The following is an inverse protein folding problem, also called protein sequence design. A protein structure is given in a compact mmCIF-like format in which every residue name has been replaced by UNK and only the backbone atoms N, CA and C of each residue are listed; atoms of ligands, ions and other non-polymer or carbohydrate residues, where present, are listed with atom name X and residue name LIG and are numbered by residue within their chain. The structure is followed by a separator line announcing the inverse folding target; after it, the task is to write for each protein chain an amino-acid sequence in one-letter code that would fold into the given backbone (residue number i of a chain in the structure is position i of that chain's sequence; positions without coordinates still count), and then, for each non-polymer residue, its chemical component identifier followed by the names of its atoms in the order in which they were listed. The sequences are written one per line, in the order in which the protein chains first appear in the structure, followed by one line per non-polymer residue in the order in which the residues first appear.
data_IF_287761403199
#
_entry.id   IF_287761403199
#
_cell.length_a   1.000
_cell.length_b   1.000
_cell.length_c   1.000
_cell.angle_alpha   90.00
_cell.angle_beta   90.00
_cell.angle_gamma   90.00
#
_symmetry.space_group_name_H-M   'P 1'
#
loop_
_entity.id
_entity.type
_entity.pdbx_description
1 polymer ?
#
# COMPACT_ATOMS: atom_id res chain seq x y z
N UNK A 1 30.40 -69.35 76.70
CA UNK A 1 29.62 -70.04 76.19
C UNK A 1 28.13 -69.68 77.21
N UNK A 2 27.16 -69.29 76.12
CA UNK A 2 25.97 -69.29 76.26
C UNK A 2 25.26 -68.62 75.04
N UNK A 3 24.60 -70.43 74.69
CA UNK A 3 23.49 -70.33 73.28
C UNK A 3 22.97 -68.94 73.91
N UNK A 4 21.79 -68.57 72.49
CA UNK A 4 20.68 -68.16 72.89
C UNK A 4 20.51 -68.47 70.56
N UNK A 5 19.42 -69.36 70.27
CA UNK A 5 18.26 -69.60 68.89
C UNK A 5 17.54 -68.29 68.72
N UNK A 6 17.33 -67.89 67.84
CA UNK A 6 16.58 -66.81 67.22
C UNK A 6 15.91 -68.00 65.45
N UNK A 7 14.71 -68.15 65.91
CA UNK A 7 13.90 -68.46 64.80
C UNK A 7 13.47 -67.54 64.08
N UNK A 8 13.17 -67.88 62.64
CA UNK A 8 12.94 -67.39 61.52
C UNK A 8 11.58 -67.50 61.67
N UNK A 9 10.89 -66.59 61.47
CA UNK A 9 9.53 -66.40 61.40
C UNK A 9 8.99 -65.98 59.87
N UNK A 10 8.79 -66.59 58.57
CA UNK A 10 8.51 -66.79 57.42
C UNK A 10 6.86 -65.86 57.52
N UNK A 11 7.13 -64.39 56.75
CA UNK A 11 6.15 -63.33 56.31
C UNK A 11 6.06 -63.61 55.22
N UNK A 12 5.04 -64.25 54.68
CA UNK A 12 4.47 -64.23 53.12
C UNK A 12 3.56 -63.06 53.37
N UNK A 13 4.01 -62.47 52.54
CA UNK A 13 3.24 -60.74 52.17
C UNK A 13 2.04 -60.99 50.93
N UNK A 14 0.59 -60.89 50.90
CA UNK A 14 -0.48 -61.27 50.02
C UNK A 14 -0.55 -60.40 48.62
N UNK A 15 -0.10 -61.29 47.75
CA UNK A 15 0.32 -60.71 46.27
C UNK A 15 -1.35 -59.72 46.12
N UNK A 16 -1.16 -58.24 45.88
CA UNK A 16 -2.18 -57.78 45.35
C UNK A 16 -2.22 -57.74 44.05
N UNK A 17 -3.43 -58.31 43.58
CA UNK A 17 -3.39 -58.64 42.31
C UNK A 17 -3.71 -57.33 40.90
N UNK A 18 -2.82 -57.11 40.72
CA UNK A 18 -2.38 -56.33 39.14
C UNK A 18 -3.50 -56.36 38.17
N UNK A 19 -4.71 -55.62 38.42
CA UNK A 19 -5.49 -55.26 37.26
C UNK A 19 -4.93 -54.38 37.17
N UNK A 20 -4.92 -54.11 34.93
CA UNK A 20 -5.59 -53.89 34.28
C UNK A 20 -5.35 -52.17 34.77
N UNK A 21 -4.66 -50.88 34.66
CA UNK A 21 -4.62 -49.79 34.75
C UNK A 21 -3.94 -49.38 33.00
N UNK A 22 -4.66 -49.99 31.86
CA UNK A 22 -4.39 -49.80 30.44
C UNK A 22 -5.82 -48.65 29.76
N UNK A 23 -5.15 -47.66 30.08
CA UNK A 23 -6.42 -46.55 29.60
C UNK A 23 -6.47 -44.85 30.23
N UNK A 24 -5.02 -44.71 30.60
CA UNK A 24 -4.81 -43.05 30.71
C UNK A 24 -4.55 -42.82 29.75
N UNK A 25 -5.31 -42.57 29.13
CA UNK A 25 -4.51 -41.21 27.44
C UNK A 25 -3.86 -40.45 28.28
N UNK A 26 -3.15 -40.23 28.50
CA UNK A 26 -1.91 -38.69 28.96
C UNK A 26 -2.78 -37.36 28.43
N UNK A 27 -3.68 -36.60 28.41
CA UNK A 27 -4.12 -35.52 28.09
C UNK A 27 -2.93 -34.76 28.00
N UNK A 28 -1.78 -34.44 27.17
CA UNK A 28 -1.39 -33.77 26.61
C UNK A 28 -2.00 -32.22 26.69
N UNK A 29 -1.73 -31.65 27.83
CA UNK A 29 -2.02 -29.88 27.57
C UNK A 29 -1.57 -29.59 26.44
N UNK A 30 -2.27 -29.31 25.60
CA UNK A 30 -1.69 -28.11 24.28
C UNK A 30 -1.12 -27.09 25.10
N UNK A 31 0.61 -27.01 25.02
CA UNK A 31 0.97 -25.48 24.89
C UNK A 31 0.11 -24.43 24.47
N UNK A 32 -0.08 -23.46 25.64
CA UNK A 32 -0.77 -22.16 25.11
C UNK A 32 0.23 -21.12 24.12
N UNK A 33 -0.23 -21.04 22.56
CA UNK A 33 0.60 -20.36 21.76
C UNK A 33 1.43 -19.01 22.58
N UNK A 34 3.18 -18.78 22.21
CA UNK A 34 3.56 -17.59 22.76
C UNK A 34 2.73 -16.39 21.89
N UNK A 35 3.27 -15.00 22.89
CA UNK A 35 2.59 -13.70 22.05
C UNK A 35 2.88 -13.71 20.99
N UNK A 36 3.78 -14.01 20.63
CA UNK A 36 5.01 -13.89 19.34
C UNK A 36 4.35 -14.73 18.27
N UNK A 37 3.70 -15.82 18.40
CA UNK A 37 3.09 -16.90 17.53
C UNK A 37 1.52 -16.21 17.51
N UNK A 38 0.84 -15.95 18.68
CA UNK A 38 -0.54 -14.87 18.31
C UNK A 38 -0.35 -13.58 17.42
N UNK A 39 1.27 -12.88 17.52
CA UNK A 39 0.98 -11.88 16.76
C UNK A 39 1.11 -12.25 15.34
N UNK A 40 2.24 -13.12 14.93
CA UNK A 40 2.53 -13.57 13.73
C UNK A 40 1.30 -14.08 13.31
N UNK A 41 0.49 -14.83 13.58
CA UNK A 41 -0.70 -15.31 13.45
C UNK A 41 -1.75 -14.31 12.89
N UNK A 42 -2.01 -13.38 13.54
CA UNK A 42 -2.67 -11.93 13.31
C UNK A 42 -2.18 -11.29 12.05
N UNK A 43 -0.59 -11.06 12.13
CA UNK A 43 -0.13 -10.48 10.99
C UNK A 43 -0.41 -11.03 9.33
N UNK A 44 -0.37 -12.68 9.77
CA UNK A 44 -0.46 -13.42 8.43
C UNK A 44 -2.00 -13.10 7.88
N UNK A 45 -3.18 -13.58 8.89
CA UNK A 45 -4.09 -13.37 8.63
C UNK A 45 -4.67 -11.86 8.05
N UNK A 46 -3.81 -10.57 8.46
CA UNK A 46 -4.25 -9.54 8.01
C UNK A 46 -3.56 -9.35 6.57
N UNK A 47 -1.99 -9.93 6.35
CA UNK A 47 -1.19 -9.95 5.27
C UNK A 47 -2.52 -10.48 4.14
N UNK A 48 -2.84 -11.46 3.89
CA UNK A 48 -4.03 -12.73 3.06
C UNK A 48 -4.93 -11.56 3.05
N UNK A 49 -5.51 -10.49 4.16
CA UNK A 49 -6.78 -9.57 3.73
C UNK A 49 -6.03 -8.63 2.38
N UNK A 50 -5.41 -7.89 3.05
CA UNK A 50 -4.46 -6.79 2.43
C UNK A 50 -3.93 -7.30 0.95
N UNK A 51 -3.50 -8.63 0.60
CA UNK A 51 -3.15 -8.85 -0.53
C UNK A 51 -4.16 -9.12 -1.37
N UNK A 52 -5.62 -9.49 -1.12
CA UNK A 52 -6.92 -9.89 -2.16
C UNK A 52 -7.61 -8.40 -2.54
N UNK A 53 -8.39 -8.57 -3.73
CA UNK A 53 -9.13 -7.50 -4.24
C UNK A 53 -10.04 -7.20 -3.55
N UNK A 54 -10.00 -7.56 -2.36
CA UNK A 54 -11.13 -6.63 -1.08
C UNK A 54 -10.29 -5.47 -0.35
N UNK A 55 -9.16 -5.95 -0.36
CA UNK A 55 -8.56 -4.23 -0.48
C UNK A 55 -7.68 -3.36 -1.74
N UNK A 56 -8.98 -3.09 -2.48
CA UNK A 56 -8.21 -2.65 -3.63
C UNK A 56 -8.65 -1.03 -4.04
N UNK A 57 -7.83 -0.27 -3.79
CA UNK A 57 -8.41 1.34 -4.83
C UNK A 57 -9.30 1.09 -5.87
N UNK A 58 -10.38 1.63 -5.46
CA UNK A 58 -11.21 1.64 -6.89
C UNK A 58 -11.01 2.28 -8.05
N UNK A 59 -11.19 2.44 -9.00
CA UNK A 59 -11.00 2.85 -10.59
C UNK A 59 -12.00 4.46 -9.94
N UNK A 60 -11.59 5.61 -10.05
CA UNK A 60 -11.91 6.70 -9.78
C UNK A 60 -12.90 6.91 -10.86
N UNK A 61 -14.00 7.61 -10.44
CA UNK A 61 -15.35 8.41 -10.98
C UNK A 61 -15.23 8.94 -12.44
N UNK A 62 -16.11 9.09 -13.36
CA UNK A 62 -15.84 10.10 -14.45
C UNK A 62 -15.70 11.69 -13.89
N UNK A 63 -14.82 12.33 -14.51
CA UNK A 63 -14.54 13.33 -14.32
C UNK A 63 -15.34 14.35 -14.75
N UNK A 64 -15.75 15.40 -14.25
CA UNK A 64 -16.82 16.76 -15.16
C UNK A 64 -15.93 17.10 -15.99
N UNK A 65 -16.25 17.83 -17.40
CA UNK A 65 -15.76 17.92 -18.50
C UNK A 65 -15.13 19.72 -17.83
N UNK A 66 -14.20 19.34 -18.06
CA UNK A 66 -13.31 20.79 -17.81
C UNK A 66 -12.39 21.72 -19.29
N UNK A 67 -13.66 22.98 -19.84
CA UNK A 67 -13.18 23.22 -20.34
C UNK A 67 -11.60 23.94 -21.15
N UNK A 68 -10.75 23.79 -22.68
CA UNK A 68 -9.57 24.54 -22.41
C UNK A 68 -9.85 26.07 -22.44
N UNK A 69 -9.69 26.64 -21.36
CA UNK A 69 -9.82 28.44 -21.88
C UNK A 69 -8.55 28.83 -22.02
N UNK A 70 -7.27 28.74 -21.79
CA UNK A 70 -6.16 28.67 -21.33
C UNK A 70 -4.83 28.48 -22.72
N UNK A 71 -4.41 29.66 -23.18
CA UNK A 71 -3.47 29.37 -24.30
C UNK A 71 -2.48 29.07 -23.73
N UNK A 72 -1.42 28.05 -24.56
CA UNK A 72 -0.26 27.71 -24.17
C UNK A 72 0.77 28.61 -23.64
N UNK A 73 0.89 30.05 -23.95
CA UNK A 73 1.52 30.26 -23.01
C UNK A 73 1.46 30.72 -21.70
N UNK A 74 -0.29 31.33 -21.70
CA UNK A 74 -0.62 31.11 -20.31
C UNK A 74 -0.72 29.87 -19.60
N UNK A 75 -1.21 28.50 -20.11
CA UNK A 75 -0.75 27.56 -19.27
C UNK A 75 1.16 27.46 -18.84
N UNK A 76 1.80 27.67 -19.43
CA UNK A 76 3.36 28.00 -19.33
C UNK A 76 3.97 29.08 -17.96
N UNK A 77 2.82 29.97 -18.07
CA UNK A 77 2.71 31.06 -16.87
C UNK A 77 2.32 30.96 -15.79
N UNK A 78 1.43 30.10 -15.73
CA UNK A 78 1.19 29.02 -14.20
C UNK A 78 1.90 28.81 -13.67
N UNK A 79 2.87 27.79 -14.33
CA UNK A 79 3.82 27.19 -13.62
C UNK A 79 5.22 28.25 -13.01
N UNK A 80 5.49 28.92 -14.27
CA UNK A 80 6.39 29.52 -13.88
C UNK A 80 6.22 30.41 -12.54
N UNK A 81 4.60 30.85 -12.53
CA UNK A 81 4.67 32.14 -11.24
C UNK A 81 4.38 31.00 -9.92
N UNK A 82 4.32 30.00 -10.01
CA UNK A 82 3.99 28.66 -8.87
C UNK A 82 5.59 27.56 -8.56
N UNK A 83 6.03 27.38 -9.57
CA UNK A 83 6.88 26.25 -9.19
C UNK A 83 8.31 26.75 -9.33
N UNK A 84 9.08 27.32 -8.49
CA UNK A 84 10.21 27.93 -8.63
C UNK A 84 11.38 26.54 -9.09
N UNK A 85 12.04 27.60 -10.47
CA UNK A 85 13.27 26.52 -11.12
C UNK A 85 12.29 25.51 -12.20
N UNK A 86 11.08 25.85 -12.30
CA UNK A 86 10.25 24.95 -13.52
C UNK A 86 10.83 25.51 -14.79
N UNK A 87 11.68 26.45 -15.29
CA UNK A 87 12.01 27.02 -16.50
C UNK A 87 13.15 25.78 -17.03
N UNK A 88 13.70 25.59 -15.64
CA UNK A 88 14.99 24.25 -15.76
C UNK A 88 14.98 23.36 -16.20
N UNK A 89 13.96 22.51 -15.80
CA UNK A 89 13.48 21.23 -16.25
C UNK A 89 13.17 21.05 -17.17
N UNK A 90 13.30 19.84 -17.58
CA UNK A 90 14.06 18.99 -19.24
C UNK A 90 13.33 17.91 -19.01
N UNK A 91 13.17 17.15 -20.34
CA UNK A 91 12.22 16.35 -20.35
C UNK A 91 13.76 14.91 -20.35
N UNK A 92 13.60 14.00 -19.79
CA UNK A 92 14.52 12.67 -19.80
C UNK A 92 15.88 13.43 -19.93
N UNK A 93 16.34 14.28 -19.24
CA UNK A 93 17.49 14.73 -19.32
C UNK A 93 18.05 15.30 -20.55
N UNK A 94 17.37 15.28 -21.67
CA UNK A 94 17.72 15.84 -22.83
C UNK A 94 17.44 17.88 -22.99
N UNK A 95 18.66 18.13 -22.77
CA UNK A 95 19.45 19.53 -23.25
C UNK A 95 18.61 20.17 -23.87
N UNK A 96 17.96 20.99 -23.46
CA UNK A 96 16.98 22.28 -24.12
C UNK A 96 15.90 21.77 -24.93
N UNK A 97 15.37 20.72 -24.28
CA UNK A 97 14.00 19.88 -24.14
C UNK A 97 12.93 20.21 -23.15
N UNK A 98 12.69 21.54 -22.57
CA UNK A 98 12.09 21.87 -21.71
C UNK A 98 10.36 21.29 -21.44
N UNK A 99 10.28 21.06 -20.38
CA UNK A 99 9.10 20.31 -20.22
C UNK A 99 7.65 21.09 -20.04
N UNK A 100 7.93 22.46 -19.97
CA UNK A 100 6.64 23.01 -20.28
C UNK A 100 6.33 23.20 -21.21
N UNK A 101 6.62 23.09 -22.77
CA UNK A 101 6.46 22.68 -24.04
C UNK A 101 5.47 21.30 -23.53
N UNK A 102 5.45 20.43 -23.47
CA UNK A 102 5.41 19.58 -23.13
C UNK A 102 3.53 19.82 -22.38
N UNK A 103 3.65 20.15 -21.18
CA UNK A 103 2.81 20.25 -20.50
C UNK A 103 1.91 21.42 -20.95
N UNK A 104 1.77 22.28 -22.16
CA UNK A 104 0.94 23.32 -22.76
C UNK A 104 0.33 22.42 -23.34
N UNK A 105 1.33 21.59 -24.70
CA UNK A 105 0.71 20.66 -25.16
C UNK A 105 -0.28 19.63 -24.72
N UNK A 106 0.05 18.81 -23.82
CA UNK A 106 -0.42 18.25 -23.08
C UNK A 106 -2.06 18.81 -22.73
N UNK A 107 -2.16 19.87 -22.07
CA UNK A 107 -3.27 20.63 -21.64
C UNK A 107 -4.34 20.67 -22.53
N UNK A 108 -4.27 20.69 -24.13
CA UNK A 108 -4.53 20.87 -25.61
C UNK A 108 -5.07 19.71 -25.73
N UNK A 109 -4.02 18.86 -25.96
CA UNK A 109 -4.26 17.61 -27.05
C UNK A 109 -4.30 16.32 -26.19
N UNK A 110 -4.08 16.38 -24.91
CA UNK A 110 -3.70 15.18 -23.95
C UNK A 110 -2.43 14.77 -24.12
N UNK A 111 -2.02 13.63 -23.44
CA UNK A 111 -1.22 12.56 -23.89
C UNK A 111 -0.91 11.60 -24.75
N UNK A 112 -0.37 11.92 -25.88
CA UNK A 112 -0.10 10.86 -27.17
C UNK A 112 -0.26 10.01 -27.25
N UNK A 113 0.17 8.59 -25.93
CA UNK A 113 0.64 7.32 -25.62
C UNK A 113 -0.90 6.58 -25.36
N UNK A 114 -1.86 7.51 -24.46
CA UNK A 114 -3.15 7.46 -24.35
C UNK A 114 -3.89 7.91 -25.28
N UNK A 115 -4.18 8.15 -26.52
CA UNK A 115 -4.84 8.96 -27.81
C UNK A 115 -6.00 7.76 -28.08
N UNK A 116 -7.21 7.97 -28.66
CA UNK A 116 -8.08 6.76 -28.48
C UNK A 116 -8.41 5.91 -27.84
N UNK A 117 -8.40 6.64 -25.94
CA UNK A 117 -8.17 5.40 -24.85
C UNK A 117 -9.88 6.30 -24.29
N UNK A 118 -10.47 5.72 -23.46
CA UNK A 118 -10.95 6.26 -22.67
C UNK A 118 -10.11 7.19 -21.21
N UNK A 119 -8.98 6.90 -21.12
CA UNK A 119 -8.47 7.36 -20.23
C UNK A 119 -7.68 9.19 -21.24
N UNK A 120 -7.78 9.08 -22.84
CA UNK A 120 -7.24 10.19 -22.87
C UNK A 120 -8.21 11.41 -22.28
N UNK A 121 -9.35 11.89 -22.84
CA UNK A 121 -10.59 12.50 -22.48
C UNK A 121 -10.43 12.75 -21.02
N UNK A 122 -10.21 12.06 -20.04
CA UNK A 122 -10.49 11.44 -18.35
C UNK A 122 -9.00 12.67 -17.95
N UNK A 123 -7.54 12.35 -18.51
CA UNK A 123 -6.20 12.90 -17.99
C UNK A 123 -6.28 14.20 -19.10
N UNK A 124 -7.00 14.62 -20.15
CA UNK A 124 -6.85 16.21 -20.50
C UNK A 124 -7.41 16.99 -19.76
N UNK A 125 -9.05 16.13 -18.94
CA UNK A 125 -9.94 16.90 -18.20
C UNK A 125 -8.47 17.25 -16.53
N UNK A 126 -8.68 15.89 -15.97
CA UNK A 126 -7.98 16.04 -14.88
C UNK A 126 -6.69 17.10 -15.04
N UNK A 127 -5.88 17.36 -15.63
CA UNK A 127 -5.01 18.39 -16.08
C UNK A 127 -5.48 19.62 -16.61
N UNK A 128 -6.50 19.77 -17.02
CA UNK A 128 -7.17 21.09 -17.25
C UNK A 128 -7.40 21.78 -15.72
N UNK A 129 -7.95 21.02 -14.76
CA UNK A 129 -8.51 20.98 -13.23
C UNK A 129 -7.16 21.45 -12.37
N UNK A 130 -6.52 21.00 -12.73
CA UNK A 130 -4.95 21.24 -12.38
C UNK A 130 -4.64 22.50 -12.32
N UNK A 131 -4.52 22.81 -13.43
CA UNK A 131 -3.40 24.47 -14.06
C UNK A 131 -4.77 25.31 -13.68
N UNK A 132 -5.91 24.92 -13.75
CA UNK A 132 -6.92 26.21 -13.24
C UNK A 132 -7.15 26.21 -11.74
N UNK A 133 -6.76 25.36 -11.10
CA UNK A 133 -6.69 25.40 -9.63
C UNK A 133 -5.64 26.11 -9.19
N UNK A 134 -4.49 25.73 -9.97
CA UNK A 134 -3.24 26.74 -9.71
C UNK A 134 -3.36 27.98 -10.13
N UNK A 135 -4.41 28.46 -11.08
CA UNK A 135 -4.53 29.55 -11.36
C UNK A 135 -5.45 30.55 -10.79
N UNK A 136 -6.37 29.94 -9.50
CA UNK A 136 -7.51 30.20 -9.01
C UNK A 136 -6.89 30.43 -7.60
N UNK A 137 -5.77 30.12 -6.96
CA UNK A 137 -4.68 30.56 -5.76
C UNK A 137 -4.91 29.25 -5.17
N UNK A 138 -5.50 28.40 -5.91
CA UNK A 138 -5.83 27.20 -4.63
C UNK A 138 -4.83 26.63 -3.77
N UNK A 139 -5.72 26.36 -2.29
CA UNK A 139 -4.84 25.76 -1.32
C UNK A 139 -3.95 25.05 -1.89
N UNK A 140 -2.15 24.80 -1.49
CA UNK A 140 -1.56 23.91 -1.74
C UNK A 140 -1.13 23.30 -3.43
N UNK A 141 -1.68 25.04 -4.09
CA UNK A 141 -1.74 24.94 -5.70
C UNK A 141 -0.02 24.50 -6.02
N UNK A 142 0.89 24.95 -5.32
CA UNK A 142 1.96 25.05 -6.22
C UNK A 142 2.78 23.55 -5.68
N UNK A 143 2.49 23.05 -4.80
CA UNK A 143 2.57 21.16 -4.60
C UNK A 143 2.58 20.43 -5.76
N UNK A 144 0.95 20.66 -6.05
CA UNK A 144 0.31 19.85 -6.96
C UNK A 144 1.20 20.64 -8.45
N UNK A 145 1.15 21.56 -9.00
CA UNK A 145 2.02 21.89 -10.35
C UNK A 145 3.49 21.96 -10.03
N UNK A 146 4.24 21.87 -9.08
CA UNK A 146 5.29 21.13 -8.85
C UNK A 146 5.43 19.31 -9.33
N UNK A 147 4.68 18.62 -8.74
CA UNK A 147 4.73 17.20 -8.98
C UNK A 147 4.30 17.08 -10.27
N UNK A 148 3.06 17.38 -10.70
CA UNK A 148 3.26 17.53 -12.33
C UNK A 148 4.05 17.45 -13.01
N UNK A 149 5.21 18.51 -13.12
CA UNK A 149 6.53 19.47 -13.83
C UNK A 149 7.08 18.26 -13.77
N UNK A 150 7.47 17.63 -12.35
CA UNK A 150 8.54 16.67 -11.93
C UNK A 150 8.07 15.59 -13.12
N UNK A 151 7.32 15.45 -12.83
CA UNK A 151 6.40 13.95 -13.55
C UNK A 151 6.72 14.37 -15.28
N UNK A 152 6.50 15.27 -15.77
CA UNK A 152 6.88 15.39 -16.62
C UNK A 152 8.40 15.36 -17.59
N UNK A 153 9.33 15.58 -16.67
CA UNK A 153 10.71 14.87 -16.70
C UNK A 153 10.86 12.93 -17.15
N UNK A 154 9.75 12.93 -16.85
CA UNK A 154 9.64 11.17 -17.14
C UNK A 154 8.54 10.79 -18.15
N UNK A 155 8.43 9.53 -18.51
CA UNK A 155 7.82 8.75 -19.63
C UNK A 155 6.29 9.45 -19.21
N UNK A 156 5.40 9.23 -20.35
CA UNK A 156 3.94 9.51 -20.17
C UNK A 156 3.16 8.49 -19.25
N UNK A 157 3.58 7.18 -18.83
CA UNK A 157 2.74 6.11 -17.79
C UNK A 157 3.41 7.30 -16.67
N UNK A 158 4.14 7.76 -16.16
CA UNK A 158 4.12 8.45 -15.14
C UNK A 158 3.69 9.78 -15.10
N UNK A 159 3.79 10.59 -16.33
CA UNK A 159 2.80 11.89 -15.88
C UNK A 159 0.91 11.42 -15.81
N UNK A 160 1.12 10.41 -16.74
CA UNK A 160 -0.54 10.02 -16.51
C UNK A 160 -1.07 9.59 -15.01
N UNK A 161 -0.26 9.24 -14.85
CA UNK A 161 0.08 8.44 -12.69
C UNK A 161 -0.38 9.84 -12.29
N UNK A 162 0.31 10.26 -12.13
CA UNK A 162 0.82 12.05 -11.29
C UNK A 162 -0.77 12.72 -11.68
N UNK A 163 -0.64 12.71 -12.81
CA UNK A 163 -1.87 13.33 -13.52
C UNK A 163 -2.96 13.10 -12.69
N UNK A 164 -3.48 11.98 -12.85
CA UNK A 164 -4.52 11.39 -12.17
C UNK A 164 -4.86 11.72 -10.94
N UNK A 165 -3.59 10.83 -10.26
CA UNK A 165 -3.37 11.53 -8.80
C UNK A 165 -3.27 12.48 -8.01
N UNK A 166 -3.04 14.07 -8.81
CA UNK A 166 -3.25 14.93 -8.43
C UNK A 166 -4.73 15.49 -8.88
N UNK A 167 -4.95 15.18 -9.82
CA UNK A 167 -6.40 15.87 -10.17
C UNK A 167 -7.47 15.47 -9.14
N UNK A 168 -7.52 13.95 -9.30
CA UNK A 168 -8.92 13.57 -7.56
C UNK A 168 -8.20 14.13 -6.41
N UNK A 169 -7.37 14.72 -5.79
CA UNK A 169 -6.45 15.11 -4.73
C UNK A 169 -7.57 16.72 -4.90
N UNK A 170 -7.25 16.87 -5.58
CA UNK A 170 -7.92 18.14 -5.91
C UNK A 170 -9.61 18.39 -6.15
N UNK A 171 -9.98 17.59 -6.45
CA UNK A 171 -11.67 17.18 -6.11
C UNK A 171 -12.49 16.56 -5.12
N UNK A 172 -11.06 16.70 -4.22
CA UNK A 172 -11.64 16.05 -3.03
C UNK A 172 -12.08 14.58 -2.85
N UNK A 173 -11.73 13.94 -3.68
CA UNK A 173 -11.70 12.35 -3.83
C UNK A 173 -10.80 11.88 -2.92
N UNK A 174 -9.99 12.54 -2.13
CA UNK A 174 -9.60 12.39 -0.80
C UNK A 174 -10.24 10.69 -0.86
N UNK A 175 -9.62 9.59 0.01
CA UNK A 175 -10.32 8.66 0.33
C UNK A 175 -10.16 9.65 2.33
N UNK A 176 -11.26 8.60 2.64
CA UNK A 176 -11.69 8.49 4.21
C UNK A 176 -9.85 8.02 4.84
N UNK A 177 -10.24 7.51 6.21
CA UNK A 177 -9.41 7.29 6.75
C UNK A 177 -9.01 5.90 6.07
N UNK A 178 -9.83 5.12 5.74
CA UNK A 178 -9.86 3.21 5.04
C UNK A 178 -9.25 4.04 3.68
N UNK A 179 -9.74 4.76 2.97
CA UNK A 179 -9.18 4.91 1.23
C UNK A 179 -7.72 5.10 1.49
N UNK A 180 -7.27 6.04 2.39
CA UNK A 180 -5.79 6.53 2.46
C UNK A 180 -4.91 5.42 3.10
N UNK A 181 -5.19 4.71 3.60
CA UNK A 181 -4.92 3.30 4.12
C UNK A 181 -4.57 1.95 2.93
N UNK A 182 -6.13 2.54 2.53
CA UNK A 182 -5.87 1.21 1.35
C UNK A 182 -4.80 1.96 0.40
N UNK A 183 -4.35 3.23 -0.05
CA UNK A 183 -3.82 3.56 -0.70
C UNK A 183 -2.29 3.46 -0.61
N UNK A 184 -2.03 3.33 0.76
CA UNK A 184 -1.06 3.28 1.19
C UNK A 184 -0.53 1.59 1.41
N UNK A 185 -1.50 0.77 1.19
CA UNK A 185 -1.41 -0.63 1.35
C UNK A 185 -0.71 -1.53 -0.36
N UNK A 186 -1.49 -0.15 -1.42
CA UNK A 186 -1.05 -0.35 -2.46
C UNK A 186 -0.16 -0.04 -3.02
N UNK A 187 0.53 1.05 -2.47
CA UNK A 187 2.02 1.29 -2.74
C UNK A 187 2.94 0.21 -2.78
N UNK A 188 2.61 -0.35 -1.21
CA UNK A 188 3.64 -1.60 -0.48
C UNK A 188 3.25 -2.80 -1.88
N UNK A 189 2.26 -3.05 -2.28
CA UNK A 189 1.91 -4.17 -3.26
C UNK A 189 2.58 -3.42 -4.29
N UNK A 190 2.84 -2.36 -4.73
CA UNK A 190 3.41 -1.81 -5.98
C UNK A 190 4.93 -2.06 -5.50
N UNK A 191 5.40 -2.06 -4.91
CA UNK A 191 6.73 -1.96 -4.22
C UNK A 191 7.21 -4.03 -3.95
N UNK A 192 6.20 -4.82 -3.91
CA UNK A 192 6.60 -6.33 -3.95
C UNK A 192 6.50 -6.74 -5.35
N UNK A 193 5.95 -6.20 -5.90
CA UNK A 193 5.65 -6.10 -7.72
C UNK A 193 6.77 -5.92 -8.50
N UNK A 194 7.08 -4.90 -8.22
CA UNK A 194 8.34 -4.51 -8.42
C UNK A 194 9.72 -5.22 -8.07
N UNK A 195 9.93 -5.91 -6.82
CA UNK A 195 10.88 -6.75 -6.87
C UNK A 195 10.65 -7.77 -7.45
N UNK A 196 9.60 -8.46 -7.56
CA UNK A 196 9.02 -9.08 -8.64
C UNK A 196 9.19 -9.15 -9.76
N UNK A 197 9.16 -8.49 -10.37
CA UNK A 197 9.36 -7.58 -11.93
C UNK A 197 10.96 -7.77 -11.66
N UNK A 198 11.85 -7.16 -10.97
CA UNK A 198 13.34 -7.35 -10.76
C UNK A 198 13.86 -8.98 -10.91
N UNK A 199 13.34 -9.45 -9.77
CA UNK A 199 13.68 -11.12 -9.77
C UNK A 199 13.33 -11.76 -11.40
N UNK A 200 12.38 -11.58 -11.81
CA UNK A 200 12.12 -12.38 -13.19
C UNK A 200 12.85 -11.98 -14.43
N UNK A 201 12.90 -10.43 -14.74
CA UNK A 201 13.81 -10.15 -15.49
C UNK A 201 15.28 -10.86 -15.15
N UNK A 202 15.76 -10.68 -14.27
CA UNK A 202 17.19 -11.89 -13.94
C UNK A 202 16.97 -13.21 -14.20
N UNK A 203 15.98 -13.32 -13.69
CA UNK A 203 15.80 -15.26 -13.51
C UNK A 203 15.72 -16.03 -15.10
N UNK A 204 14.75 -15.03 -15.82
CA UNK A 204 14.46 -15.18 -17.22
C UNK A 204 15.22 -14.53 -18.34
N UNK A 205 16.06 -13.83 -18.01
CA UNK A 205 17.30 -13.21 -19.07
C UNK A 205 16.56 -12.55 -19.93
N UNK A 206 14.96 -11.39 -19.28
CA UNK A 206 14.49 -10.79 -20.37
C UNK A 206 15.67 -9.35 -20.40
N UNK A 207 15.35 -8.99 -21.85
CA UNK A 207 16.16 -7.83 -22.88
C UNK A 207 15.26 -6.48 -22.07
N UNK A 208 15.85 -5.92 -21.12
CA UNK A 208 15.32 -4.49 -21.15
C UNK A 208 16.02 -3.75 -21.28
N UNK A 209 15.36 -2.20 -21.69
CA UNK A 209 15.98 -1.12 -21.84
C UNK A 209 16.65 -0.29 -21.00
N UNK A 210 17.07 -0.85 -20.17
CA UNK A 210 17.92 -0.03 -18.80
C UNK A 210 16.27 0.03 -17.68
N UNK A 211 15.46 0.15 -18.44
CA UNK A 211 14.04 0.55 -17.20
C UNK A 211 13.19 -0.87 -17.18
N UNK A 212 12.75 -1.19 -16.16
CA UNK A 212 11.87 -2.52 -16.00
C UNK A 212 9.99 -2.27 -15.75
N UNK A 213 10.24 -0.88 -16.17
CA UNK A 213 8.34 -0.45 -16.73
C UNK A 213 7.80 -1.02 -17.26
N UNK A 214 8.13 -1.56 -18.22
CA UNK A 214 7.51 -1.89 -19.08
C UNK A 214 6.97 -3.23 -18.40
N UNK A 215 7.97 -4.07 -18.38
CA UNK A 215 7.76 -5.60 -17.03
C UNK A 215 6.90 -4.95 -15.92
N UNK A 216 6.84 -4.00 -15.27
CA UNK A 216 5.89 -3.73 -14.36
C UNK A 216 5.03 -3.74 -15.03
N UNK A 217 4.33 -2.97 -15.86
CA UNK A 217 3.33 -2.78 -16.63
C UNK A 217 2.52 -4.09 -16.81
N UNK A 218 3.33 -4.97 -17.15
CA UNK A 218 3.07 -6.06 -17.65
C UNK A 218 2.50 -7.66 -16.59
N UNK A 219 3.13 -7.23 -15.41
CA UNK A 219 2.48 -7.71 -14.38
C UNK A 219 1.84 -7.16 -13.36
N UNK A 220 1.83 -5.87 -13.94
CA UNK A 220 0.27 -4.38 -13.06
C UNK A 220 -0.79 -5.23 -13.86
N UNK A 221 -0.90 -5.32 -15.42
CA UNK A 221 -1.98 -5.55 -15.99
C UNK A 221 -2.18 -7.59 -15.65
N UNK A 222 -1.42 -8.05 -16.05
CA UNK A 222 -1.54 -9.70 -15.37
C UNK A 222 -2.43 -9.96 -14.39
N UNK A 223 -1.65 -9.12 -13.13
CA UNK A 223 -1.74 -10.04 -11.95
C UNK A 223 -2.73 -9.51 -11.21
N UNK A 224 -2.86 -8.11 -11.54
CA UNK A 224 -3.60 -6.72 -10.71
C UNK A 224 -5.05 -7.16 -9.78
N UNK A 225 -5.73 -7.93 -10.58
CA UNK A 225 -7.43 -8.54 -10.11
C UNK A 225 -6.94 -9.23 -8.90
N UNK A 226 -5.74 -9.99 -9.23
CA UNK A 226 -5.62 -11.26 -8.32
C UNK A 226 -4.51 -10.42 -6.90
N UNK A 227 -4.33 -9.90 -7.37
CA UNK A 227 -3.22 -8.93 -6.38
C UNK A 227 -4.08 -7.57 -4.87
N UNK A 228 -5.15 -7.45 -6.02
CA UNK A 228 -6.33 -5.89 -5.41
C UNK A 228 -4.84 -4.72 -5.72
N UNK A 229 -4.34 -4.76 -6.96
CA UNK A 229 -3.99 -3.40 -6.96
C UNK A 229 -4.37 -2.34 -7.55
N UNK A 230 -3.77 -1.20 -6.93
CA UNK A 230 -4.67 -0.27 -7.81
C UNK A 230 -5.29 0.09 -9.08
N UNK A 231 -6.77 0.24 -9.24
CA UNK A 231 -7.53 -0.64 -9.91
C UNK A 231 -7.05 0.72 -11.69
N UNK A 232 -6.78 1.34 -11.63
CA UNK A 232 -6.41 2.58 -12.36
C UNK A 232 -4.95 2.88 -12.57
N UNK A 233 -4.26 2.18 -11.95
CA UNK A 233 -2.46 1.73 -12.34
C UNK A 233 -3.17 0.36 -13.13
N UNK A 234 -4.00 -0.50 -12.64
CA UNK A 234 -4.37 -2.38 -13.40
C UNK A 234 -4.87 -1.33 -15.21
N UNK A 235 -5.74 -0.61 -15.05
CA UNK A 235 -6.48 -0.21 -16.45
C UNK A 235 -5.14 0.62 -17.01
N UNK A 236 -4.25 1.82 -16.23
CA UNK A 236 -3.03 2.05 -17.37
C UNK A 236 -2.39 0.53 -17.94
N UNK A 237 -1.79 0.28 -16.85
CA UNK A 237 -0.76 -0.72 -17.73
C UNK A 237 -1.75 -1.65 -18.60
N UNK A 238 -2.84 -1.99 -18.53
CA UNK A 238 -3.35 -2.93 -20.15
C UNK A 238 -2.92 -1.99 -21.25
N UNK A 239 -2.66 -0.65 -21.51
CA UNK A 239 -2.59 0.54 -22.36
C UNK A 239 -1.34 0.79 -22.79
N UNK A 240 -0.56 -0.26 -21.78
CA UNK A 240 1.00 -0.25 -21.98
C UNK A 240 1.69 -1.14 -23.61
N UNK A 241 1.06 -0.42 -24.94
CA UNK A 241 1.50 -0.97 -26.02
C UNK A 241 3.27 -2.17 -26.08
N UNK A 242 4.38 -0.95 -25.95
CA UNK A 242 5.61 -1.68 -25.42
C UNK A 242 5.27 -2.72 -24.57
N UNK A 243 4.50 -2.80 -23.21
CA UNK A 243 4.73 -4.03 -22.52
C UNK A 243 4.36 -4.73 -23.49
N UNK A 244 2.81 -5.02 -24.07
CA UNK A 244 1.94 -5.98 -24.59
C UNK A 244 2.92 -6.66 -25.93
N UNK A 245 3.42 -5.47 -26.20
CA UNK A 245 4.21 -6.22 -27.68
C UNK A 245 5.80 -7.12 -27.54
N UNK A 246 6.59 -6.81 -26.17
CA UNK A 246 7.31 -7.57 -25.64
C UNK A 246 7.20 -8.56 -24.83
N UNK A 247 6.26 -8.69 -24.55
CA UNK A 247 6.43 -9.44 -23.07
C UNK A 247 5.01 -10.18 -23.03
N UNK A 248 5.20 -11.97 -23.08
CA UNK A 248 3.58 -12.56 -23.10
C UNK A 248 3.03 -12.71 -22.14
N UNK A 249 1.68 -13.04 -22.37
CA UNK A 249 0.97 -12.64 -20.70
C UNK A 249 0.92 -13.82 -19.92
N UNK A 250 0.99 -13.25 -18.94
CA UNK A 250 1.14 -14.90 -18.19
C UNK A 250 -0.62 -15.03 -17.94
N UNK A 251 -0.63 -16.18 -18.06
CA UNK A 251 -1.59 -17.25 -17.73
C UNK A 251 -1.45 -18.69 -16.74
N UNK A 252 -2.93 -18.92 -16.41
CA UNK A 252 -3.23 -20.21 -16.02
C UNK A 252 -1.86 -20.57 -14.47
N UNK A 253 -1.45 -21.28 -14.43
CA UNK A 253 -0.29 -21.93 -13.18
C UNK A 253 0.73 -20.53 -12.93
N UNK A 254 0.99 -19.91 -14.11
CA UNK A 254 2.46 -19.30 -14.20
C UNK A 254 1.60 -17.73 -13.70
N UNK A 255 0.63 -17.11 -14.29
CA UNK A 255 0.21 -16.26 -13.50
C UNK A 255 -0.11 -16.63 -11.75
N UNK A 256 -0.59 -17.70 -11.26
CA UNK A 256 -0.68 -17.84 -10.16
C UNK A 256 0.54 -18.52 -9.35
N UNK A 257 1.18 -18.63 -9.71
CA UNK A 257 2.82 -18.85 -9.17
C UNK A 257 3.65 -17.56 -8.52
N UNK A 258 2.95 -16.35 -10.00
CA UNK A 258 3.81 -15.35 -10.20
C UNK A 258 3.20 -14.04 -9.00
N UNK A 259 1.75 -14.71 -8.98
CA UNK A 259 0.84 -13.77 -7.82
C UNK A 259 1.44 -14.16 -6.19
N UNK A 260 1.55 -15.61 -5.77
CA UNK A 260 1.68 -16.83 -4.74
C UNK A 260 3.60 -15.86 -5.09
N UNK A 261 4.32 -15.70 -5.34
CA UNK A 261 5.62 -15.62 -5.17
C UNK A 261 5.38 -13.77 -4.80
N UNK A 262 4.64 -12.75 -5.76
CA UNK A 262 4.45 -11.47 -5.11
C UNK A 262 4.18 -11.11 -3.75
N UNK A 263 3.31 -12.33 -3.27
CA UNK A 263 2.49 -12.03 -1.78
C UNK A 263 4.03 -12.42 -0.78
N UNK A 264 4.49 -13.88 -1.13
CA UNK A 264 6.08 -13.46 -0.45
C UNK A 264 6.76 -12.28 -0.47
N UNK A 265 6.73 -11.71 -1.12
CA UNK A 265 7.51 -10.49 -1.16
C UNK A 265 7.19 -9.07 -0.53
N UNK A 266 6.14 -9.13 -0.31
CA UNK A 266 4.97 -8.29 0.77
C UNK A 266 5.82 -8.34 1.66
N UNK A 267 6.60 -7.15 2.14
CA UNK A 267 6.78 -7.17 3.50
C UNK A 267 6.13 -6.41 4.57
N UNK A 268 5.11 -6.97 5.19
CA UNK A 268 3.74 -6.87 5.85
C UNK A 268 4.74 -6.04 7.31
N UNK A 269 5.84 -5.90 7.94
CA UNK A 269 6.45 -5.61 8.96
C UNK A 269 6.74 -4.05 8.59
N UNK A 270 7.79 -3.78 7.11
CA UNK A 270 8.02 -2.75 6.71
C UNK A 270 6.74 -1.79 6.48
N UNK A 271 5.60 -2.37 5.88
CA UNK A 271 4.14 -1.76 5.58
C UNK A 271 3.39 -1.24 6.89
N UNK A 272 3.53 -2.36 8.02
CA UNK A 272 3.49 -1.26 9.36
C UNK A 272 4.12 -0.74 10.25
N UNK A 273 5.65 -0.60 9.82
CA UNK A 273 6.16 0.49 10.15
C UNK A 273 6.09 1.96 9.54
N UNK A 274 5.89 1.81 7.87
CA UNK A 274 5.14 2.81 7.12
C UNK A 274 4.27 3.68 7.67
N UNK A 275 3.12 2.75 7.63
CA UNK A 275 1.56 3.34 8.87
C UNK A 275 2.08 3.81 9.75
N UNK A 276 2.49 3.79 10.63
CA UNK A 276 3.47 3.96 11.93
C UNK A 276 3.93 5.41 11.60
N UNK A 277 4.91 5.68 10.84
CA UNK A 277 5.32 7.05 10.41
C UNK A 277 4.48 7.60 9.87
N UNK A 278 3.91 7.65 9.09
CA UNK A 278 3.01 7.99 7.96
C UNK A 278 2.15 8.70 9.45
N UNK A 279 1.26 8.11 9.93
CA UNK A 279 0.04 8.35 11.28
C UNK A 279 0.86 9.68 12.23
N UNK A 280 2.21 9.21 12.78
CA UNK A 280 3.29 9.76 12.95
C UNK A 280 3.29 11.36 12.79
N UNK A 281 3.38 11.23 11.55
CA UNK A 281 3.88 12.53 10.50
C UNK A 281 3.11 13.87 10.81
N UNK A 282 2.31 13.87 11.96
CA UNK A 282 1.59 15.28 11.65
C UNK A 282 2.34 16.53 12.49
N UNK A 283 2.03 17.89 11.52
CA UNK A 283 2.62 18.95 11.28
C UNK A 283 1.63 20.02 11.33
N UNK A 284 1.51 21.21 11.69
CA UNK A 284 0.83 22.40 11.37
C UNK A 284 0.43 22.57 10.32
N UNK A 285 1.24 22.09 9.02
CA UNK A 285 1.55 22.28 7.74
C UNK A 285 0.73 21.71 7.42
N UNK A 286 0.59 20.47 7.50
CA UNK A 286 0.01 19.02 7.17
C UNK A 286 -1.34 19.51 6.76
N UNK A 287 -1.49 19.08 5.27
CA UNK A 287 -3.15 19.18 4.96
C UNK A 287 -4.18 18.51 5.25
N UNK A 288 -5.56 18.85 5.07
CA UNK A 288 -6.69 18.31 5.46
C UNK A 288 -6.90 16.62 5.72
N UNK A 289 -6.50 16.98 4.13
CA UNK A 289 -7.07 15.41 3.71
C UNK A 289 -5.21 14.21 4.05
N UNK A 290 -4.52 15.00 4.97
CA UNK A 290 -3.31 14.03 5.56
C UNK A 290 -3.91 12.98 5.91
N UNK A 291 -3.46 11.31 6.07
CA UNK A 291 -3.59 10.36 6.71
C UNK A 291 -3.53 10.59 8.11
N UNK A 292 -1.90 11.41 9.37
CA UNK A 292 -2.16 11.86 9.81
C UNK A 292 -3.74 12.63 11.00
N UNK A 293 -4.36 13.53 10.10
CA UNK A 293 -5.23 14.07 10.60
C UNK A 293 -6.23 13.31 10.34
N UNK A 294 -6.54 12.62 8.82
CA UNK A 294 -7.59 11.20 8.89
C UNK A 294 -7.64 10.37 10.52
N UNK A 295 -6.52 10.23 10.57
CA UNK A 295 -6.43 8.90 11.94
C UNK A 295 -6.46 9.79 13.11
N UNK A 296 -6.23 10.72 12.97
CA UNK A 296 -7.04 11.81 14.35
C UNK A 296 -8.63 11.52 14.48
N UNK A 297 -8.95 12.28 13.43
CA UNK A 297 -10.30 12.22 12.94
C UNK A 297 -11.18 10.71 12.94
N UNK A 298 -10.36 9.93 12.88
CA UNK A 298 -11.02 8.83 12.66
C UNK A 298 -10.85 7.68 14.46
N UNK A 299 -9.61 7.67 14.87
CA UNK A 299 -9.67 7.64 16.51
C UNK A 299 -10.77 8.42 17.66
N UNK A 300 -10.92 9.77 17.04
CA UNK A 300 -11.65 9.92 18.22
C UNK A 300 -13.47 9.64 17.90
N UNK A 301 -13.62 8.84 17.21
CA UNK A 301 -14.75 8.60 16.54
C UNK A 301 -14.99 6.41 17.03
N UNK A 302 -13.72 6.26 17.07
CA UNK A 302 -13.64 4.40 17.76
C UNK A 302 -12.78 4.23 18.83
N UNK A 303 -12.25 5.06 19.27
CA UNK A 303 -11.27 4.64 20.40
C UNK A 303 -11.88 5.50 21.66
N UNK A 304 -12.41 4.41 22.51
CA UNK A 304 -12.72 4.78 23.60
C UNK A 304 -11.61 5.77 24.61
N UNK A 305 -10.78 5.47 24.74
CA UNK A 305 -9.73 6.07 25.14
C UNK A 305 -8.15 6.72 24.03
N UNK A 306 -9.25 7.76 23.57
CA UNK A 306 -8.58 8.50 21.79
C UNK A 306 -7.31 9.40 22.97
N UNK A 307 -6.75 9.46 24.01
CA UNK A 307 -5.30 9.91 24.30
C UNK A 307 -4.40 9.19 24.35
N UNK A 308 -4.35 7.68 23.76
CA UNK A 308 -3.62 6.08 23.68
C UNK A 308 -2.98 6.38 22.59
N UNK A 309 -3.15 7.27 21.76
CA UNK A 309 -2.44 7.31 20.48
C UNK A 309 -1.60 8.77 20.16
N UNK A 310 -1.58 9.51 21.62
CA UNK A 310 -0.44 10.63 22.06
C UNK A 310 0.49 10.13 22.90
N UNK A 311 1.48 11.11 22.54
CA UNK A 311 3.00 10.81 23.33
C UNK A 311 2.72 11.22 25.05
N UNK A 312 3.12 9.92 25.89
CA UNK A 312 2.70 10.65 27.49
C UNK A 312 3.47 11.58 28.23
N UNK A 313 4.58 12.01 27.36
CA UNK A 313 5.02 12.88 27.32
C UNK A 313 4.50 14.48 27.39
N UNK A 314 4.20 14.60 26.53
CA UNK A 314 3.57 16.28 25.50
C UNK A 314 1.95 16.34 25.28
N UNK A 315 1.93 15.11 25.07
CA UNK A 315 0.03 14.70 24.49
C UNK A 315 0.09 15.64 23.43
N UNK A 316 0.36 15.68 22.37
CA UNK A 316 0.83 16.71 21.37
C UNK A 316 1.40 16.08 20.36
N UNK A 317 1.91 14.98 19.86
CA UNK A 317 2.66 13.70 18.95
C UNK A 317 1.83 12.68 19.04
N UNK A 318 1.64 12.20 17.53
CA UNK A 318 0.83 11.05 17.62
C UNK A 318 2.27 9.43 17.70
N UNK A 319 1.73 8.98 18.57
CA UNK A 319 2.85 7.68 18.52
C UNK A 319 1.98 6.68 18.77
N UNK A 320 2.35 6.03 17.94
CA UNK A 320 1.51 4.47 17.71
C UNK A 320 2.13 3.25 17.63
N UNK A 321 1.70 2.59 18.65
CA UNK A 321 3.00 1.20 18.92
C UNK A 321 2.38 0.15 17.81
N UNK A 322 3.59 -0.82 17.48
CA UNK A 322 2.90 -1.79 16.52
C UNK A 322 1.45 -2.96 16.94
N UNK A 323 1.56 -2.97 18.24
CA UNK A 323 0.28 -3.19 18.86
C UNK A 323 -1.09 -2.64 18.29
N UNK A 324 -1.05 -1.55 18.70
CA UNK A 324 -2.44 -0.56 18.04
C UNK A 324 -2.21 -0.24 17.02
N UNK A 325 -1.38 -0.08 15.95
CA UNK A 325 -1.21 0.04 14.74
C UNK A 325 -1.65 -1.07 13.89
N UNK A 326 -2.03 -2.62 14.59
CA UNK A 326 -1.96 -3.82 14.07
C UNK A 326 -3.28 -3.61 14.09
N UNK A 327 -4.10 -3.73 15.70
CA UNK A 327 -5.00 -3.67 15.65
C UNK A 327 -6.51 -2.65 14.94
N UNK A 328 -5.68 -1.69 14.72
CA UNK A 328 -6.40 -0.54 13.89
C UNK A 328 -6.43 -1.12 12.50
N UNK A 329 -5.10 -1.35 12.14
CA UNK A 329 -5.62 -1.94 10.45
C UNK A 329 -6.33 -3.44 10.53
N UNK A 330 -6.28 -4.07 11.41
CA UNK A 330 -7.88 -5.20 11.66
C UNK A 330 -8.76 -4.73 11.85
N UNK A 331 -9.20 -3.55 12.43
CA UNK A 331 -10.60 -3.06 12.14
C UNK A 331 -10.45 -2.55 11.34
N UNK A 332 -10.13 -1.60 10.32
CA UNK A 332 -10.30 -1.24 9.22
C UNK A 332 -10.37 -2.42 7.99
N UNK A 333 -9.86 -3.90 7.72
CA UNK A 333 -9.96 -4.52 6.72
C UNK A 333 -10.40 -5.76 7.16
N UNK A 334 -10.27 -6.29 8.37
CA UNK A 334 -11.19 -7.34 8.88
C UNK A 334 -12.19 -7.10 9.65
N UNK A 335 -12.59 -6.18 9.72
CA UNK A 335 -13.84 -5.35 10.45
C UNK A 335 -13.86 -5.96 12.28
N UNK A 336 -13.28 -6.22 13.14
CA UNK A 336 -12.69 -6.20 14.19
C UNK A 336 -11.17 -6.65 14.32
N UNK A 337 -10.80 -6.07 15.43
CA UNK A 337 -9.01 -6.39 16.46
C UNK A 337 -9.44 -7.71 16.51
N UNK A 338 -8.13 -8.55 16.06
CA UNK A 338 -7.81 -10.21 16.37
C UNK A 338 -6.66 -10.13 18.17
N UNK A 339 -6.69 -8.92 18.43
CA UNK A 339 -6.32 -8.93 19.77
C UNK A 339 -6.67 -9.71 20.55
N UNK A 340 -6.22 -10.62 21.47
CA UNK A 340 -6.47 -12.07 22.60
C UNK A 340 -7.18 -10.84 24.01
N UNK A 341 -8.57 -11.20 24.43
CA UNK A 341 -8.85 -10.39 25.78
C UNK A 341 -7.55 -10.09 26.75
N UNK A 342 -7.11 -10.27 26.85
CA UNK A 342 -5.73 -9.43 27.59
C UNK A 342 -4.76 -8.61 27.03
N UNK A 343 -5.04 -8.43 25.82
CA UNK A 343 -4.17 -7.34 25.32
C UNK A 343 -5.04 -6.47 25.34
N UNK A 344 -4.09 -4.73 25.69
CA UNK A 344 -4.68 -3.83 25.73
C UNK A 344 -5.70 -3.09 25.04
N UNK A 345 -5.50 -3.41 23.21
CA UNK A 345 -5.87 -2.70 21.95
C UNK A 345 -7.01 -3.43 21.56
N UNK A 346 -8.16 -3.94 22.09
CA UNK A 346 -8.96 -4.47 22.09
C UNK A 346 -10.20 -4.13 21.49
#
# INVERSE_FOLDING_TARGET
QRSRSRLRASQQEPEVPRRLLKGQRKLTIAALPSPADVWRARLAALVQRLLSPAVQVREPEEVEQVEAFLTPPHVTQVFVDRVPGVRNLVYRDKEGVHVLKFIASAYQKGLTAFRNTPMHEHLIRLLRLIIHYGLSDGVGASGYLKEVAEAFTDCQAVQARVIERVGLRIRGVAGDFHGLVAQLVGDYKTLALRMLAAERILKLRLREDGNPVHYENRLTADLGSQLGLDMADVRRAKLDEHATSRFPRLSGEEAHGAAARCRELFDAEAFLRAFMAEVGGLTEESPAESLPRAFLAWTSEHLTQQHVVLDEDTSSRIEVGPSLALAVLETLFLGRPGAPPSETYR
#
